data_IF_844581546063
#
_entry.id   IF_844581546063
#
_cell.length_a   1.000
_cell.length_b   1.000
_cell.length_c   1.000
_cell.angle_alpha   90.00
_cell.angle_beta   90.00
_cell.angle_gamma   90.00
#
_symmetry.space_group_name_H-M   'P 1'
#
loop_
_entity.id
_entity.type
_entity.pdbx_description
1 polymer ?
#
# COMPACT_ATOMS: atom_id res chain seq x y z
N UNK A 1 13.04 -2.50 0.93
CA UNK A 1 14.05 -1.36 0.92
C UNK A 1 12.83 0.04 0.60
N UNK A 2 11.30 -0.78 -0.09
CA UNK A 2 11.05 0.20 -0.71
C UNK A 2 9.94 1.35 0.33
N UNK A 3 10.29 0.71 1.74
CA UNK A 3 9.19 2.01 2.65
C UNK A 3 10.45 2.94 3.44
N UNK A 4 11.71 2.84 3.04
CA UNK A 4 12.63 4.01 3.31
C UNK A 4 13.86 4.05 2.50
N UNK A 5 14.08 4.88 1.88
CA UNK A 5 15.45 4.76 0.29
C UNK A 5 16.63 5.31 1.20
N UNK A 6 16.71 5.77 2.46
CA UNK A 6 18.11 6.40 3.29
C UNK A 6 18.14 5.87 4.81
N UNK A 7 19.10 6.64 5.32
CA UNK A 7 19.31 6.69 6.45
C UNK A 7 18.43 7.28 7.75
N UNK A 8 17.77 6.49 8.80
CA UNK A 8 16.98 7.60 9.83
C UNK A 8 15.31 6.02 9.50
N UNK A 9 14.55 6.73 10.81
CA UNK A 9 13.87 6.01 11.13
C UNK A 9 12.59 5.90 10.35
N UNK A 10 12.24 7.00 9.09
CA UNK A 10 11.28 7.21 8.49
C UNK A 10 10.85 5.99 7.91
N UNK A 11 9.58 5.79 7.32
CA UNK A 11 9.27 4.86 6.20
C UNK A 11 8.07 5.89 5.51
N UNK A 12 7.93 5.56 4.37
CA UNK A 12 6.88 5.78 3.30
C UNK A 12 5.69 4.98 3.06
N UNK A 13 4.73 5.45 2.94
CA UNK A 13 3.56 4.85 2.48
C UNK A 13 3.27 3.73 1.02
N UNK A 14 3.05 2.81 0.87
CA UNK A 14 4.07 2.41 -0.60
C UNK A 14 3.07 1.68 -1.03
N UNK A 15 2.09 2.16 -2.07
CA UNK A 15 1.39 1.63 -2.87
C UNK A 15 1.95 0.97 -3.96
N UNK A 16 1.34 -0.31 -4.71
CA UNK A 16 1.50 -1.07 -5.55
C UNK A 16 0.38 -1.77 -6.29
N UNK A 17 0.33 -0.29 -7.11
CA UNK A 17 -1.28 -0.61 -8.43
C UNK A 17 -0.45 -1.35 -9.26
N UNK A 18 -1.74 -2.19 -9.99
CA UNK A 18 -1.70 -3.43 -10.90
C UNK A 18 -2.22 -3.43 -11.99
N UNK A 19 -2.63 -1.98 -12.08
CA UNK A 19 -3.46 -1.46 -13.39
C UNK A 19 -3.54 -0.26 -13.51
N UNK A 20 -3.15 0.77 -14.63
CA UNK A 20 -3.24 2.39 -15.04
C UNK A 20 -4.60 2.91 -14.09
N UNK A 21 -5.86 2.77 -14.00
CA UNK A 21 -6.60 2.98 -13.12
C UNK A 21 -6.82 3.33 -11.51
N UNK A 22 -6.08 1.85 -11.20
CA UNK A 22 -5.55 1.89 -9.44
C UNK A 22 -4.31 3.18 -9.52
N UNK A 23 -3.33 3.18 -10.47
CA UNK A 23 -2.42 4.27 -10.36
C UNK A 23 -2.26 5.21 -10.29
N UNK A 24 -3.82 5.88 -11.17
CA UNK A 24 -4.18 6.88 -11.27
C UNK A 24 -4.76 7.49 -9.89
N UNK A 25 -5.51 6.66 -9.33
CA UNK A 25 -6.39 6.96 -7.84
C UNK A 25 -5.74 6.68 -6.49
N UNK A 26 -4.70 6.00 -6.72
CA UNK A 26 -3.51 6.06 -6.08
C UNK A 26 -2.49 7.13 -5.66
N UNK A 27 -1.84 7.60 -6.88
CA UNK A 27 -1.48 8.94 -6.73
C UNK A 27 -2.36 10.08 -6.61
N UNK A 28 -4.07 10.06 -6.72
CA UNK A 28 -4.88 11.28 -6.55
C UNK A 28 -4.54 11.24 -5.28
N UNK A 29 -4.85 9.92 -4.06
CA UNK A 29 -4.79 9.56 -3.02
C UNK A 29 -3.76 10.16 -1.79
N UNK A 30 -2.67 9.97 -2.56
CA UNK A 30 -1.25 10.19 -2.13
C UNK A 30 -1.00 10.97 -1.43
N UNK A 31 -1.39 12.27 -2.40
CA UNK A 31 -1.30 13.95 -2.13
C UNK A 31 -2.07 14.04 -0.48
N UNK A 32 -3.00 13.29 -0.77
CA UNK A 32 -3.80 13.65 0.73
C UNK A 32 -3.24 12.95 2.21
N UNK A 33 -2.73 11.69 1.79
CA UNK A 33 -2.04 10.88 2.68
C UNK A 33 -0.85 11.86 3.43
N UNK A 34 -0.06 12.43 2.20
CA UNK A 34 1.16 12.79 2.42
C UNK A 34 0.89 14.37 3.08
N UNK A 35 -0.06 14.79 2.83
CA UNK A 35 -0.48 16.46 3.55
C UNK A 35 -1.31 15.80 5.17
N UNK A 36 -1.98 14.80 5.37
CA UNK A 36 -2.54 14.36 6.89
C UNK A 36 -1.36 14.28 7.81
N UNK A 37 -0.72 13.12 6.85
CA UNK A 37 0.51 12.56 7.86
C UNK A 37 1.69 13.39 7.77
N UNK A 38 2.14 14.12 7.06
CA UNK A 38 3.08 14.68 6.86
C UNK A 38 4.85 13.55 6.47
N UNK A 39 4.16 12.76 5.51
CA UNK A 39 5.07 11.12 5.66
C UNK A 39 5.28 11.34 3.90
N UNK A 40 6.33 11.10 3.22
CA UNK A 40 6.50 10.51 2.02
C UNK A 40 5.85 9.37 1.81
N UNK A 41 5.10 9.27 0.37
CA UNK A 41 4.27 8.00 -0.93
C UNK A 41 4.90 8.04 -1.66
N UNK A 42 5.25 6.76 -1.93
CA UNK A 42 5.48 5.81 -3.03
C UNK A 42 4.62 5.44 -3.99
N UNK A 43 4.79 5.47 -5.28
CA UNK A 43 3.45 4.02 -5.82
C UNK A 43 4.70 3.62 -6.52
N UNK A 44 4.73 2.18 -6.28
CA UNK A 44 5.92 1.59 -6.56
C UNK A 44 4.97 0.67 -7.90
N UNK A 45 5.39 0.83 -9.25
CA UNK A 45 5.34 0.67 -10.25
C UNK A 45 6.19 -0.02 -11.28
N UNK A 46 6.04 -1.25 -12.07
CA UNK A 46 6.95 -1.79 -12.84
C UNK A 46 7.09 -1.19 -13.93
N UNK A 47 8.05 -1.21 -14.82
CA UNK A 47 8.35 -0.25 -16.02
C UNK A 47 7.08 -0.84 -16.86
N UNK A 48 6.51 -2.18 -17.06
CA UNK A 48 5.85 -2.73 -18.31
C UNK A 48 4.75 -2.04 -17.63
N UNK A 49 3.59 -1.78 -16.74
CA UNK A 49 2.55 -1.20 -16.20
C UNK A 49 3.09 0.56 -16.58
N UNK A 50 4.02 1.00 -16.53
CA UNK A 50 4.27 2.43 -16.50
C UNK A 50 4.43 3.09 -18.38
N UNK A 51 4.40 1.41 -19.21
CA UNK A 51 4.51 1.61 -20.81
C UNK A 51 2.84 1.31 -21.34
N UNK A 52 1.97 0.44 -20.37
CA UNK A 52 0.73 0.25 -21.39
C UNK A 52 -0.28 1.46 -21.25
N UNK A 53 -1.21 1.42 -22.17
CA UNK A 53 -2.14 2.44 -22.81
C UNK A 53 -3.17 1.36 -21.79
N UNK A 54 -4.37 2.08 -21.11
CA UNK A 54 -5.69 1.34 -20.75
C UNK A 54 -6.64 2.86 -20.63
N UNK A 55 -7.46 2.59 -20.76
CA UNK A 55 -8.37 3.74 -20.60
C UNK A 55 -8.78 3.72 -19.26
N UNK A 56 -8.82 5.25 -19.02
CA UNK A 56 -8.56 6.10 -17.04
C UNK A 56 -9.71 6.79 -17.13
N UNK A 57 -10.53 6.76 -16.17
CA UNK A 57 -11.76 7.19 -15.56
C UNK A 57 -10.86 8.30 -14.62
N UNK A 58 -10.74 9.92 -14.83
CA UNK A 58 -10.17 10.65 -14.12
C UNK A 58 -10.93 10.87 -12.91
N UNK A 59 -10.20 10.51 -11.48
CA UNK A 59 -11.22 11.27 -9.89
C UNK A 59 -11.76 12.63 -10.67
N UNK A 60 -12.78 12.85 -10.13
CA UNK A 60 -13.26 14.44 -9.92
C UNK A 60 -12.68 15.20 -8.94
N UNK A 61 -12.00 16.32 -9.09
CA UNK A 61 -11.52 17.55 -8.71
C UNK A 61 -12.21 17.61 -7.58
N UNK A 62 -11.15 17.68 -6.57
CA UNK A 62 -11.65 17.48 -4.82
C UNK A 62 -10.91 19.09 -4.71
N UNK A 63 -11.62 19.60 -3.86
CA UNK A 63 -10.97 20.74 -3.04
C UNK A 63 -10.61 20.28 -2.07
N UNK A 64 -9.04 20.34 -2.16
CA UNK A 64 -8.35 19.71 -0.62
C UNK A 64 -8.83 20.49 0.95
N UNK A 65 -9.74 20.00 1.65
CA UNK A 65 -10.24 20.23 3.06
C UNK A 65 -8.99 19.92 4.20
N UNK A 66 -7.61 19.45 4.45
CA UNK A 66 -6.88 19.33 5.06
C UNK A 66 -6.53 20.47 5.90
N UNK A 67 -6.78 20.42 7.34
CA UNK A 67 -5.67 22.02 7.94
C UNK A 67 -4.22 21.31 7.87
N UNK A 68 -3.47 22.16 7.30
CA UNK A 68 -2.26 22.71 6.91
C UNK A 68 -1.86 23.05 8.29
N UNK A 69 -1.75 22.81 9.67
CA UNK A 69 -1.13 23.75 10.59
C UNK A 69 0.37 23.93 10.66
N UNK A 70 1.08 23.41 9.63
CA UNK A 70 2.40 23.17 9.47
C UNK A 70 2.67 24.34 8.27
N UNK A 71 1.32 24.72 7.02
CA UNK A 71 1.39 25.21 6.44
C UNK A 71 2.39 26.53 6.16
N UNK A 72 2.89 27.64 5.85
CA UNK A 72 3.06 28.63 5.35
C UNK A 72 1.63 29.46 5.03
N UNK A 73 1.03 30.48 6.43
CA UNK A 73 0.20 31.13 6.32
C UNK A 73 0.62 32.62 6.48
N UNK A 74 1.77 33.08 6.59
CA UNK A 74 2.60 34.73 6.89
C UNK A 74 2.60 35.19 8.15
N UNK A 75 1.93 34.28 9.25
CA UNK A 75 1.96 34.61 10.46
C UNK A 75 2.99 34.18 11.35
N UNK A 76 3.67 34.04 10.99
CA UNK A 76 5.48 33.39 11.60
C UNK A 76 6.20 32.19 10.53
N UNK A 77 7.25 31.68 11.50
CA UNK A 77 7.98 30.66 11.10
C UNK A 77 6.92 29.31 11.10
N UNK A 78 6.68 29.00 10.30
CA UNK A 78 5.71 27.72 10.20
C UNK A 78 6.77 26.97 8.90
N UNK A 79 6.81 25.73 9.41
CA UNK A 79 7.74 25.18 8.68
C UNK A 79 8.18 23.45 9.07
N UNK A 80 8.93 22.77 8.75
CA UNK A 80 9.13 21.70 9.09
C UNK A 80 9.37 21.59 10.71
N UNK A 81 8.17 21.09 11.66
CA UNK A 81 8.61 21.35 12.96
C UNK A 81 9.41 20.38 13.18
N UNK A 82 10.64 20.60 13.67
CA UNK A 82 11.70 20.15 14.39
C UNK A 82 10.82 20.46 16.13
N UNK A 83 10.31 19.18 16.09
CA UNK A 83 10.54 19.18 17.79
C UNK A 83 11.52 19.51 18.72
N UNK A 84 11.96 20.79 18.93
CA UNK A 84 13.40 21.05 19.53
C UNK A 84 13.14 20.23 20.92
N UNK A 85 14.48 19.46 20.89
CA UNK A 85 14.48 18.84 22.37
C UNK A 85 15.99 17.62 21.97
N UNK A 86 15.85 16.54 22.80
CA UNK A 86 17.47 15.70 21.85
C UNK A 86 16.53 14.69 21.25
N UNK A 87 17.16 13.47 20.72
CA UNK A 87 17.14 13.21 19.12
C UNK A 87 15.86 11.67 19.81
N UNK A 88 15.79 12.02 20.97
CA UNK A 88 14.84 10.55 21.65
C UNK A 88 13.29 11.40 21.37
N UNK A 89 12.80 12.56 21.52
CA UNK A 89 11.58 13.22 21.52
C UNK A 89 11.44 13.13 19.99
N UNK A 90 12.49 13.73 19.12
CA UNK A 90 12.12 13.45 17.50
C UNK A 90 11.51 12.23 17.09
N UNK A 91 12.43 10.71 17.86
CA UNK A 91 12.53 9.78 17.30
C UNK A 91 10.55 9.29 18.02
N UNK A 92 10.27 9.91 18.93
CA UNK A 92 8.79 9.44 19.48
C UNK A 92 8.07 9.79 18.73
N UNK A 93 8.19 11.39 18.28
CA UNK A 93 7.30 11.88 17.69
C UNK A 93 7.12 10.93 16.20
N UNK A 94 7.87 10.85 15.10
CA UNK A 94 7.73 9.99 13.92
C UNK A 94 7.60 8.94 14.39
N UNK A 95 7.38 8.07 15.61
CA UNK A 95 6.81 6.84 15.38
C UNK A 95 5.55 7.03 15.97
N UNK A 96 5.39 8.03 16.61
CA UNK A 96 3.68 8.31 16.84
C UNK A 96 2.58 8.54 16.04
N UNK A 97 3.46 9.01 14.29
CA UNK A 97 2.32 8.79 13.08
C UNK A 97 2.36 7.52 12.76
N UNK A 98 3.21 6.57 12.91
CA UNK A 98 3.18 5.51 12.28
C UNK A 98 2.15 4.56 13.10
N UNK A 99 2.10 4.74 14.40
CA UNK A 99 0.49 4.44 15.19
C UNK A 99 -0.77 4.56 14.62
N UNK A 100 -0.46 5.49 13.77
CA UNK A 100 -1.58 5.98 13.29
C UNK A 100 -1.88 5.72 12.18
N UNK A 101 -0.84 5.59 11.20
CA UNK A 101 -1.17 5.24 9.76
C UNK A 101 -1.41 3.88 9.28
N UNK A 102 -0.33 2.42 10.23
CA UNK A 102 -0.48 1.29 10.25
C UNK A 102 -2.11 0.78 10.14
N UNK A 103 -2.87 1.23 11.08
CA UNK A 103 -4.35 0.74 11.28
C UNK A 103 -4.75 1.00 10.24
N UNK A 104 -4.89 2.45 9.66
CA UNK A 104 -5.67 2.99 8.95
C UNK A 104 -5.06 2.98 7.15
N UNK A 105 -4.24 2.39 6.80
CA UNK A 105 -3.36 2.54 5.56
C UNK A 105 -2.94 0.68 4.78
N UNK A 106 -3.75 -0.26 5.92
CA UNK A 106 -3.65 -1.53 5.26
C UNK A 106 -4.60 -1.94 4.45
N UNK A 107 -4.48 -2.34 3.05
CA UNK A 107 -5.19 -2.37 2.03
C UNK A 107 -4.53 -3.89 1.38
N UNK A 108 -5.75 -4.44 0.70
CA UNK A 108 -5.40 -6.17 -0.13
C UNK A 108 -6.54 -6.47 -0.37
N UNK A 109 -6.61 -7.75 -1.16
CA UNK A 109 -7.59 -8.23 -2.04
C UNK A 109 -7.32 -9.58 -1.64
N UNK A 110 -8.33 -9.91 -1.86
CA UNK A 110 -8.38 -11.58 -1.76
C UNK A 110 -9.50 -12.28 -3.16
N UNK A 111 -8.88 -13.07 -3.69
CA UNK A 111 -8.96 -13.58 -5.16
C UNK A 111 -9.44 -15.51 -5.00
N UNK A 112 -10.68 -15.87 -5.03
CA UNK A 112 -11.01 -17.62 -4.26
C UNK A 112 -10.17 -18.15 -3.37
N UNK A 113 -9.82 -17.14 -2.21
CA UNK A 113 -9.18 -18.27 -1.21
C UNK A 113 -10.12 -18.93 0.12
N UNK A 114 -11.55 -18.71 0.14
CA UNK A 114 -12.43 -19.18 1.00
C UNK A 114 -12.02 -20.66 0.75
N UNK A 115 -11.88 -21.51 0.14
CA UNK A 115 -11.56 -22.74 0.38
C UNK A 115 -10.01 -23.43 -0.80
N UNK A 116 -9.15 -21.91 -0.64
CA UNK A 116 -7.94 -22.74 -1.03
C UNK A 116 -6.51 -23.16 0.05
N UNK A 117 -6.26 -24.04 -0.47
CA UNK A 117 -5.06 -24.83 0.17
C UNK A 117 -3.76 -24.06 -0.24
N UNK A 118 -3.67 -23.74 -1.07
CA UNK A 118 -2.58 -22.96 -1.15
C UNK A 118 -2.87 -21.61 -2.08
N UNK A 119 -2.47 -20.45 -1.37
CA UNK A 119 -2.16 -18.74 -1.69
C UNK A 119 -0.71 -18.13 -2.46
N UNK A 120 -1.04 -18.09 -3.64
CA UNK A 120 -0.15 -17.08 -3.99
C UNK A 120 -0.45 -15.39 -3.64
N UNK A 121 0.42 -14.81 -2.92
CA UNK A 121 1.25 -13.69 -2.81
C UNK A 121 2.04 -12.89 -3.59
N UNK A 122 1.01 -11.50 -4.33
CA UNK A 122 1.62 -11.31 -5.60
C UNK A 122 0.96 -9.69 -5.43
N UNK A 123 1.81 -8.86 -5.48
CA UNK A 123 1.74 -7.07 -5.93
C UNK A 123 1.50 -6.77 -7.44
N UNK A 124 1.21 -5.22 -7.42
CA UNK A 124 1.54 -4.95 -9.13
C UNK A 124 1.07 -6.31 -10.15
N UNK A 125 2.09 -5.90 -11.36
CA UNK A 125 1.75 -7.02 -12.62
C UNK A 125 1.70 -8.17 -12.04
N UNK A 126 2.49 -8.96 -11.72
CA UNK A 126 1.88 -10.14 -10.97
C UNK A 126 1.24 -10.88 -10.49
N UNK A 127 0.49 -10.14 -9.99
CA UNK A 127 -1.04 -10.47 -9.36
C UNK A 127 -1.76 -10.28 -10.23
N UNK A 128 -2.01 -9.75 -11.37
CA UNK A 128 -2.89 -9.66 -12.68
C UNK A 128 -2.78 -11.38 -13.45
N UNK A 129 -1.44 -11.55 -13.51
CA UNK A 129 -1.00 -12.85 -14.18
C UNK A 129 -1.29 -13.87 -13.11
N UNK A 130 -1.20 -14.04 -11.86
CA UNK A 130 -1.76 -15.24 -10.65
C UNK A 130 -3.31 -14.99 -10.82
N UNK A 131 -3.92 -14.02 -11.07
CA UNK A 131 -5.69 -14.40 -11.55
C UNK A 131 -5.93 -15.06 -12.35
N UNK A 132 -4.95 -15.46 -13.50
CA UNK A 132 -5.13 -15.73 -14.81
C UNK A 132 -4.79 -17.40 -14.40
N UNK A 133 -3.40 -17.74 -13.42
CA UNK A 133 -2.83 -18.81 -13.36
C UNK A 133 -4.28 -19.51 -12.66
N UNK A 134 -4.48 -18.96 -10.98
CA UNK A 134 -5.88 -19.20 -10.01
C UNK A 134 -6.55 -20.02 -11.24
N UNK A 135 -7.54 -19.18 -12.11
CA UNK A 135 -8.05 -19.84 -13.16
C UNK A 135 -7.94 -21.09 -13.24
N UNK A 136 -7.03 -21.20 -14.33
CA UNK A 136 -6.46 -22.51 -14.65
C UNK A 136 -6.41 -23.47 -14.12
N UNK A 137 -5.50 -23.18 -12.92
CA UNK A 137 -5.35 -24.40 -11.88
C UNK A 137 -6.94 -24.61 -11.42
N UNK A 138 -7.67 -23.84 -11.14
CA UNK A 138 -8.90 -24.07 -10.56
C UNK A 138 -9.93 -24.65 -11.60
N UNK A 139 -10.13 -24.92 -12.64
CA UNK A 139 -10.51 -25.45 -13.86
C UNK A 139 -9.79 -26.65 -13.97
N UNK A 140 -8.46 -26.92 -13.14
CA UNK A 140 -7.84 -28.48 -13.09
C UNK A 140 -8.31 -29.03 -11.65
N UNK A 141 -8.95 -28.70 -11.00
CA UNK A 141 -9.45 -29.25 -9.97
C UNK A 141 -8.56 -28.48 -8.34
N UNK A 142 -7.49 -28.00 -8.58
CA UNK A 142 -6.95 -27.19 -7.55
C UNK A 142 -7.10 -26.14 -6.84
N UNK A 143 -7.18 -26.62 -5.85
CA UNK A 143 -7.27 -25.28 -4.42
C UNK A 143 -6.51 -24.55 -4.27
N UNK A 144 -6.30 -23.18 -5.04
CA UNK A 144 -5.74 -21.88 -4.96
C UNK A 144 -6.17 -21.10 -5.31
N UNK A 145 -5.67 -19.89 -4.16
CA UNK A 145 -6.50 -18.54 -4.52
C UNK A 145 -4.94 -17.26 -4.56
N UNK A 146 -5.33 -16.00 -4.51
CA UNK A 146 -3.97 -15.21 -4.49
C UNK A 146 -4.62 -14.43 -3.26
N UNK A 147 -4.07 -13.98 -2.49
CA UNK A 147 -3.96 -12.35 -1.43
C UNK A 147 -3.17 -11.58 -2.02
N UNK A 148 -3.33 -9.89 -2.30
CA UNK A 148 -2.57 -9.15 -3.14
C UNK A 148 -2.57 -7.90 -2.30
N UNK A 149 -1.44 -7.66 -1.80
CA UNK A 149 -1.29 -6.70 -0.93
C UNK A 149 -1.49 -5.17 -1.72
N UNK A 150 -2.01 -4.38 -1.50
CA UNK A 150 -2.24 -3.27 -2.15
C UNK A 150 -1.60 -2.35 -1.84
N UNK A 151 -1.06 -1.87 -0.45
CA UNK A 151 -0.16 -1.21 0.10
C UNK A 151 0.86 -2.38 0.50
N UNK A 152 1.76 -1.93 0.38
CA UNK A 152 3.43 -2.52 0.59
C UNK A 152 3.98 -2.32 2.29
N UNK A 153 3.69 -0.80 2.58
CA UNK A 153 4.01 -0.39 3.73
C UNK A 153 2.84 0.39 4.09
N UNK A 154 2.05 0.43 5.39
CA UNK A 154 1.94 -0.71 6.22
C UNK A 154 1.53 -1.88 5.41
N UNK A 155 2.77 -2.93 6.15
CA UNK A 155 1.96 -4.56 5.64
C UNK A 155 0.89 -4.70 5.91
N UNK A 156 0.06 -5.18 5.34
CA UNK A 156 -1.50 -5.80 5.39
C UNK A 156 -1.62 -7.40 6.26
N UNK A 157 -1.10 -6.97 7.26
CA UNK A 157 -1.09 -7.76 8.59
C UNK A 157 -2.81 -8.68 8.70
N UNK A 158 -3.31 -7.70 9.04
CA UNK A 158 -4.77 -7.69 8.94
C UNK A 158 -5.71 -8.50 8.17
N UNK A 159 -5.38 -8.68 6.50
CA UNK A 159 -5.55 -9.23 5.58
C UNK A 159 -5.38 -10.96 5.29
N UNK A 160 -4.24 -10.82 6.16
CA UNK A 160 -3.80 -12.07 6.50
C UNK A 160 -4.14 -13.11 7.99
N UNK A 161 -4.61 -12.42 8.81
CA UNK A 161 -5.31 -12.82 9.78
C UNK A 161 -6.28 -12.82 9.43
N UNK A 162 -7.54 -12.45 8.92
CA UNK A 162 -8.80 -12.22 8.12
C UNK A 162 -8.94 -13.44 6.96
N UNK A 163 -7.62 -13.71 6.42
CA UNK A 163 -7.96 -15.01 5.32
C UNK A 163 -7.79 -16.38 6.23
N UNK A 164 -6.95 -16.13 7.27
CA UNK A 164 -6.35 -16.97 8.39
C UNK A 164 -8.16 -17.58 8.94
N UNK A 165 -9.02 -16.45 9.59
CA UNK A 165 -10.15 -16.84 10.17
C UNK A 165 -10.80 -16.94 9.60
N UNK A 166 -11.15 -16.93 7.88
CA UNK A 166 -12.02 -17.54 7.31
C UNK A 166 -11.90 -18.82 6.53
N UNK A 167 -10.26 -19.14 6.04
CA UNK A 167 -10.08 -20.60 5.89
C UNK A 167 -8.61 -20.56 6.58
N UNK A 168 -9.37 -21.36 7.56
CA UNK A 168 -7.76 -22.23 8.63
C UNK A 168 -7.03 -23.26 7.90
N UNK A 169 -7.70 -23.70 6.87
CA UNK A 169 -7.47 -25.07 5.83
C UNK A 169 -6.13 -24.80 5.07
N UNK A 170 -5.97 -23.11 4.68
CA UNK A 170 -4.57 -23.02 3.81
C UNK A 170 -3.06 -23.50 4.70
N UNK A 171 -2.48 -24.53 3.97
CA UNK A 171 -1.66 -25.15 4.00
C UNK A 171 -0.33 -24.50 3.97
N UNK A 172 -0.22 -23.29 2.35
CA UNK A 172 1.28 -23.11 2.55
C UNK A 172 0.56 -21.19 1.15
N UNK A 173 1.73 -20.66 1.91
CA UNK A 173 1.78 -19.47 0.68
C UNK A 173 2.85 -19.18 -0.67
N UNK A 174 2.74 -19.10 -1.54
CA UNK A 174 3.35 -18.88 -2.61
C UNK A 174 3.58 -17.56 -3.18
N UNK A 175 4.86 -16.85 -2.89
CA UNK A 175 5.41 -15.26 -3.28
C UNK A 175 5.65 -15.39 -4.77
N UNK A 176 5.23 -14.69 -5.55
CA UNK A 176 5.30 -14.43 -7.01
C UNK A 176 5.85 -12.81 -6.94
N UNK A 177 7.51 -12.41 -7.53
CA UNK A 177 8.07 -11.60 -7.56
C UNK A 177 8.35 -11.60 -8.68
N UNK A 178 8.40 -10.13 -9.57
CA UNK A 178 9.53 -9.97 -10.62
C UNK A 178 10.73 -9.39 -9.95
N UNK A 179 11.67 -10.15 -9.84
CA UNK A 179 12.92 -9.28 -9.47
C UNK A 179 14.61 -9.27 -11.11
#
# INVERSE_FOLDING_TARGET
DCKGGAHGDYHNVVFAPNNIQEMVDDIYEAWEIAERYRVGVTIFSEAVLGQMMESVEMPPFKKREIEMDWGIDGTGIKGMKYPGGDGQEYIDFELSKYERIIPEMQRWEQYRTEDAEYVFTAFGLPSRVCVDVVDKLRESGEKVGLFRPKILWPFPHKGFEELHNMNPNVRGFISVEMN
#
